data_IF_052552760279
#
_entry.id   IF_052552760279
#
_cell.length_a   1.000
_cell.length_b   1.000
_cell.length_c   1.000
_cell.angle_alpha   90.00
_cell.angle_beta   90.00
_cell.angle_gamma   90.00
#
_symmetry.space_group_name_H-M   'P 1'
#
loop_
_entity.id
_entity.type
_entity.pdbx_description
1 polymer ?
#
# COMPACT_ATOMS: atom_id res chain seq x y z
N UNK A 1 18.98 0.38 -2.47
CA UNK A 1 19.66 1.30 -2.62
C UNK A 1 19.97 1.38 -2.84
N UNK A 2 19.67 1.17 -2.37
CA UNK A 2 20.14 1.52 -2.39
C UNK A 2 20.27 1.95 -2.58
N UNK A 3 20.31 1.48 -1.97
CA UNK A 3 20.32 2.30 -2.25
C UNK A 3 20.55 1.94 -1.95
N UNK A 4 20.29 1.46 -2.08
CA UNK A 4 20.65 1.65 -1.49
C UNK A 4 20.80 1.78 -1.57
N UNK A 5 19.69 1.50 -1.23
CA UNK A 5 20.71 1.92 -1.30
C UNK A 5 20.89 1.85 -1.28
N UNK A 6 20.69 1.12 -1.43
CA UNK A 6 21.18 1.24 -0.92
C UNK A 6 21.93 0.94 -1.02
N UNK A 7 21.40 0.90 -0.66
CA UNK A 7 22.06 0.44 -0.27
C UNK A 7 22.32 1.04 -0.15
N UNK A 8 22.97 0.73 0.53
CA UNK A 8 23.05 0.84 0.52
C UNK A 8 23.03 0.74 0.62
N UNK A 9 23.61 0.78 0.89
CA UNK A 9 23.99 0.54 1.34
C UNK A 9 24.56 -0.15 2.03
N UNK A 10 25.06 -0.22 2.61
CA UNK A 10 25.91 -0.38 3.33
C UNK A 10 26.22 -0.74 3.63
N UNK A 11 26.22 -0.93 3.92
CA UNK A 11 27.19 -0.74 4.79
C UNK A 11 26.66 -1.74 4.86
N UNK A 12 26.78 -1.81 5.47
CA UNK A 12 26.99 -1.78 6.03
C UNK A 12 26.44 -2.54 5.98
N UNK A 13 25.88 -2.51 6.58
CA UNK A 13 26.32 -2.91 7.10
C UNK A 13 25.13 -3.93 7.08
N UNK A 14 24.97 -3.36 7.43
CA UNK A 14 24.38 -3.76 7.85
C UNK A 14 23.62 -3.67 7.89
N UNK A 15 23.44 -3.44 7.69
CA UNK A 15 22.76 -3.02 7.96
C UNK A 15 22.09 -2.54 7.68
N UNK A 16 21.74 -2.38 7.95
CA UNK A 16 20.62 -2.28 7.55
C UNK A 16 19.85 -2.58 6.83
N UNK A 17 20.17 -3.25 6.11
CA UNK A 17 19.03 -3.03 6.06
C UNK A 17 18.12 -3.90 5.80
N UNK A 18 17.29 -3.25 6.64
CA UNK A 18 16.13 -4.46 6.92
C UNK A 18 15.43 -3.39 7.41
N UNK A 19 15.28 -2.60 6.03
CA UNK A 19 14.19 -1.51 6.06
C UNK A 19 13.30 -2.66 5.02
N UNK A 20 12.00 -2.18 5.02
CA UNK A 20 10.97 -2.46 4.14
C UNK A 20 11.16 -2.44 2.70
N UNK A 21 11.25 -2.80 2.09
CA UNK A 21 11.20 -2.38 0.46
C UNK A 21 10.80 -2.92 -0.45
N UNK A 22 9.45 -2.82 -0.96
CA UNK A 22 9.17 -4.00 -2.12
C UNK A 22 10.35 -4.04 -3.02
N UNK A 23 10.64 -5.82 -3.42
CA UNK A 23 11.65 -6.19 -4.47
C UNK A 23 11.66 -5.25 -5.88
N UNK A 24 12.39 -5.37 -6.67
CA UNK A 24 12.45 -4.41 -7.70
C UNK A 24 11.59 -5.18 -8.69
N UNK A 25 11.18 -6.36 -9.00
CA UNK A 25 10.36 -6.90 -9.67
C UNK A 25 9.06 -7.05 -9.38
N UNK A 26 8.17 -6.49 -8.39
CA UNK A 26 7.17 -6.99 -7.50
C UNK A 26 6.38 -5.93 -8.32
N UNK A 27 5.00 -6.15 -8.76
CA UNK A 27 3.95 -5.13 -9.29
C UNK A 27 2.41 -5.93 -8.71
N UNK A 28 1.86 -4.61 -8.48
CA UNK A 28 0.69 -4.99 -7.67
C UNK A 28 -0.45 -4.48 -8.07
N UNK A 29 -1.44 -4.55 -8.18
CA UNK A 29 -2.89 -3.02 -8.22
C UNK A 29 -3.82 -2.99 -7.46
N UNK A 30 -4.13 -2.44 -6.84
CA UNK A 30 -5.37 -2.54 -6.32
C UNK A 30 -6.64 -1.14 -6.38
N UNK A 31 -7.86 -1.73 -6.48
CA UNK A 31 -9.12 -1.09 -6.83
C UNK A 31 -9.26 0.13 -5.51
N UNK A 32 -9.50 1.00 -4.94
CA UNK A 32 -10.16 1.59 -3.97
C UNK A 32 -11.77 1.91 -4.42
N UNK A 33 -12.60 1.78 -3.63
CA UNK A 33 -13.82 2.56 -4.04
C UNK A 33 -14.67 2.08 -2.47
N UNK A 34 -15.68 3.12 -2.64
CA UNK A 34 -16.78 2.95 -1.65
C UNK A 34 -18.42 3.69 -2.54
N UNK A 35 -18.88 2.59 -2.00
CA UNK A 35 -20.84 2.95 -1.94
C UNK A 35 -20.58 2.19 -3.86
N UNK A 36 -19.57 1.20 -4.11
CA UNK A 36 -19.76 1.10 -5.76
C UNK A 36 -19.55 2.25 -6.41
N UNK A 37 -18.99 3.32 -6.02
CA UNK A 37 -17.71 4.06 -6.63
C UNK A 37 -16.46 3.55 -7.04
N UNK A 38 -15.31 4.07 -7.92
CA UNK A 38 -13.99 3.58 -8.59
C UNK A 38 -13.51 5.03 -7.93
N UNK A 39 -13.04 4.71 -6.60
CA UNK A 39 -11.89 5.88 -5.88
C UNK A 39 -10.60 5.97 -6.20
N UNK A 40 -10.16 5.46 -6.61
CA UNK A 40 -8.62 5.34 -7.34
C UNK A 40 -7.77 4.10 -7.52
N UNK A 41 -6.92 4.36 -8.37
CA UNK A 41 -6.21 2.71 -8.31
C UNK A 41 -4.74 3.39 -7.65
N UNK A 42 -4.31 2.31 -6.66
CA UNK A 42 -3.35 1.91 -5.97
C UNK A 42 -2.39 0.90 -6.25
N UNK A 43 -0.89 1.25 -6.85
CA UNK A 43 -0.34 -0.17 -7.40
C UNK A 43 1.09 0.49 -7.03
N UNK A 44 1.83 -0.63 -7.59
CA UNK A 44 3.36 -0.75 -6.95
C UNK A 44 4.03 -1.28 -8.02
N UNK A 45 5.42 -0.64 -8.48
CA UNK A 45 6.27 -0.79 -9.28
C UNK A 45 7.38 -0.24 -9.53
N UNK A 46 8.56 -1.35 -9.95
CA UNK A 46 9.81 -0.81 -9.29
C UNK A 46 10.34 -0.69 -8.04
N UNK A 47 9.77 -0.52 -7.42
CA UNK A 47 10.18 -0.42 -6.07
C UNK A 47 9.30 0.93 -5.57
N UNK A 48 8.11 0.94 -5.65
CA UNK A 48 7.88 2.53 -5.48
C UNK A 48 6.32 1.67 -5.48
N UNK A 49 5.31 3.01 -4.73
CA UNK A 49 4.11 2.91 -4.89
C UNK A 49 3.52 3.92 -5.57
N UNK A 50 2.50 4.22 -6.09
CA UNK A 50 1.85 4.80 -6.78
C UNK A 50 0.30 5.48 -6.28
N UNK A 51 -0.58 6.24 -6.43
CA UNK A 51 -1.61 6.37 -6.19
C UNK A 51 -2.46 7.59 -7.31
N UNK A 52 -3.58 7.39 -7.63
CA UNK A 52 -4.44 8.77 -8.70
C UNK A 52 -5.84 7.95 -8.36
N UNK A 53 -6.72 9.08 -8.38
CA UNK A 53 -7.48 8.90 -8.47
C UNK A 53 -8.28 8.70 -10.02
N UNK A 54 -9.55 8.20 -9.97
CA UNK A 54 -9.76 7.47 -11.23
C UNK A 54 -10.80 8.69 -11.56
N UNK A 55 -11.50 8.69 -12.96
CA UNK A 55 -12.18 9.67 -13.50
C UNK A 55 -13.80 9.61 -13.26
N UNK A 56 -14.14 8.67 -12.82
CA UNK A 56 -15.50 8.49 -11.94
C UNK A 56 -15.62 9.04 -10.69
N UNK A 57 -14.96 9.08 -9.96
CA UNK A 57 -13.99 10.08 -8.67
C UNK A 57 -14.13 11.56 -9.20
N UNK A 58 -13.12 11.59 -9.87
CA UNK A 58 -13.50 13.09 -10.33
C UNK A 58 -14.42 13.72 -10.64
N UNK A 59 -15.55 12.88 -11.69
CA UNK A 59 -16.62 13.82 -11.53
C UNK A 59 -17.64 13.72 -10.80
N UNK A 60 -17.37 13.56 -9.45
CA UNK A 60 -18.10 13.44 -8.20
C UNK A 60 -17.22 14.23 -7.37
N UNK A 61 -16.48 14.09 -7.28
CA UNK A 61 -15.47 14.93 -6.18
C UNK A 61 -16.55 15.96 -5.08
N UNK A 62 -17.24 16.71 -5.91
CA UNK A 62 -18.16 17.54 -5.24
C UNK A 62 -19.35 16.82 -4.27
N UNK A 63 -19.32 15.71 -4.01
CA UNK A 63 -20.02 15.19 -3.29
C UNK A 63 -19.24 14.27 -2.37
N UNK A 64 -18.04 14.17 -2.81
CA UNK A 64 -17.02 13.12 -2.21
C UNK A 64 -15.98 14.58 -1.19
N UNK A 65 -15.80 13.63 -0.49
CA UNK A 65 -14.40 14.74 0.00
C UNK A 65 -12.96 13.77 -0.38
N UNK A 66 -12.02 14.58 -0.29
CA UNK A 66 -10.37 13.29 -1.41
C UNK A 66 -10.23 13.44 -0.16
N UNK A 67 -9.08 12.25 -0.09
CA UNK A 67 -8.76 11.21 0.86
C UNK A 67 -7.19 12.13 1.53
N UNK A 68 -7.65 12.37 2.99
CA UNK A 68 -6.35 12.62 3.19
C UNK A 68 -5.04 12.34 2.95
N UNK A 69 -4.21 13.31 2.47
CA UNK A 69 -3.39 13.01 2.07
C UNK A 69 -2.46 13.32 0.67
N UNK A 70 -4.10 12.96 -0.30
CA UNK A 70 -4.15 13.50 -1.45
C UNK A 70 -4.83 14.17 -1.57
N UNK A 71 -5.04 15.72 -1.83
CA UNK A 71 -5.85 16.80 -1.91
C UNK A 71 -5.29 17.21 -3.46
N UNK A 72 -4.76 16.35 -4.19
CA UNK A 72 -4.59 17.11 -5.72
C UNK A 72 -5.18 15.86 -6.49
N UNK A 73 -6.63 16.17 -7.50
CA UNK A 73 -7.17 14.96 -8.26
C UNK A 73 -6.76 14.58 -9.57
N UNK A 74 -5.81 15.53 -10.08
CA UNK A 74 -5.29 15.25 -10.81
C UNK A 74 -3.19 14.88 -10.88
N UNK A 75 -3.13 14.60 -10.10
CA UNK A 75 -1.91 14.26 -9.43
C UNK A 75 -1.80 13.03 -9.65
N UNK A 76 -1.14 11.88 -10.26
CA UNK A 76 -0.09 10.77 -9.72
C UNK A 76 0.73 11.04 -8.56
N UNK A 77 0.18 10.33 -7.34
CA UNK A 77 1.29 10.44 -6.06
C UNK A 77 2.30 9.32 -6.28
N UNK A 78 3.39 9.30 -5.69
CA UNK A 78 4.44 8.06 -5.21
C UNK A 78 4.84 8.43 -4.40
N UNK A 79 5.03 7.38 -3.78
CA UNK A 79 6.03 7.04 -2.50
C UNK A 79 6.78 6.00 -2.74
N UNK A 80 8.03 6.04 -1.65
CA UNK A 80 8.50 4.58 -1.72
C UNK A 80 8.45 3.75 -0.40
N UNK A 81 7.22 4.38 0.38
CA UNK A 81 6.90 3.60 1.35
C UNK A 81 5.33 3.71 1.23
N UNK A 82 4.57 2.53 1.75
CA UNK A 82 2.65 3.14 1.93
C UNK A 82 2.68 3.89 2.74
N UNK A 83 1.73 4.75 2.15
CA UNK A 83 1.09 5.92 2.45
C UNK A 83 0.24 5.59 4.15
N UNK A 84 0.02 6.19 4.92
CA UNK A 84 -0.83 5.34 6.37
C UNK A 84 -2.52 5.16 5.62
N UNK A 85 -2.39 5.73 4.92
CA UNK A 85 -4.11 5.86 4.55
C UNK A 85 -4.38 4.34 4.46
N UNK A 86 -3.75 3.79 3.77
CA UNK A 86 -3.28 2.25 3.06
C UNK A 86 -2.73 1.39 4.05
N UNK A 87 -1.48 1.52 5.29
CA UNK A 87 -1.48 0.91 5.62
C UNK A 87 -1.85 0.76 7.04
N UNK A 88 -2.78 1.69 7.24
CA UNK A 88 -3.58 1.14 8.95
C UNK A 88 -4.48 -0.21 8.29
N UNK A 89 -4.61 -0.78 6.95
CA UNK A 89 -5.61 -1.77 6.74
C UNK A 89 -4.46 -3.31 6.88
N UNK A 90 -3.14 -2.69 7.84
CA UNK A 90 -2.30 -3.94 7.69
C UNK A 90 -2.91 -4.15 9.09
N UNK A 91 -2.78 -5.12 9.72
CA UNK A 91 -3.24 -5.53 11.31
C UNK A 91 -1.85 -5.77 11.79
N UNK A 92 -1.42 -5.43 13.33
CA UNK A 92 -0.32 -5.99 13.94
C UNK A 92 0.45 -6.76 13.48
N UNK A 93 1.67 -7.21 13.29
CA UNK A 93 1.78 -8.34 12.82
C UNK A 93 2.54 -9.46 13.63
N UNK A 94 2.75 -8.86 15.40
CA UNK A 94 2.61 -9.36 16.57
C UNK A 94 1.65 -10.15 16.94
N UNK A 95 0.57 -10.18 16.65
CA UNK A 95 -0.86 -10.17 17.26
C UNK A 95 -0.49 -11.91 16.47
N UNK A 96 -1.11 -13.05 17.45
CA UNK A 96 -1.08 -14.07 17.53
C UNK A 96 -1.50 -14.87 15.98
N UNK A 97 -2.75 -14.31 16.08
CA UNK A 97 -3.83 -14.86 14.93
C UNK A 97 -3.08 -14.09 13.77
N UNK A 98 -2.50 -12.96 13.65
CA UNK A 98 -1.96 -12.76 12.53
C UNK A 98 -0.99 -13.06 12.15
N UNK A 99 0.20 -14.12 12.81
CA UNK A 99 1.36 -13.98 12.89
C UNK A 99 0.86 -16.09 12.51
N UNK A 100 -0.18 -16.33 13.11
CA UNK A 100 -0.89 -17.78 12.65
C UNK A 100 -0.94 -17.88 10.89
N UNK A 101 -1.90 -17.35 10.84
CA UNK A 101 -2.30 -16.88 9.33
C UNK A 101 -1.11 -16.75 8.38
N UNK A 102 0.38 -15.84 9.08
CA UNK A 102 1.10 -15.47 7.87
C UNK A 102 2.09 -16.64 7.70
N UNK A 103 2.14 -17.09 8.88
CA UNK A 103 2.66 -18.68 8.67
C UNK A 103 2.21 -19.75 7.96
N UNK A 104 0.86 -19.80 7.93
CA UNK A 104 0.32 -20.90 7.52
C UNK A 104 0.09 -20.77 5.67
N UNK A 105 0.03 -19.42 5.78
CA UNK A 105 0.10 -18.98 4.04
C UNK A 105 1.44 -18.00 3.66
N UNK A 106 2.73 -18.46 4.91
CA UNK A 106 3.92 -18.44 3.95
C UNK A 106 3.98 -16.71 3.70
N UNK A 107 3.59 -15.85 4.36
CA UNK A 107 3.35 -14.63 3.98
C UNK A 107 4.21 -13.77 4.77
N UNK A 108 5.49 -13.54 4.00
CA UNK A 108 6.96 -12.95 4.91
C UNK A 108 6.37 -11.39 5.33
N UNK A 109 6.88 -11.31 6.94
CA UNK A 109 6.73 -9.83 7.65
C UNK A 109 6.66 -8.58 7.16
N UNK A 110 7.88 -8.59 5.79
CA UNK A 110 8.53 -7.33 5.31
C UNK A 110 7.92 -7.88 3.42
N UNK A 111 6.89 -8.22 3.20
CA UNK A 111 5.97 -7.83 1.75
C UNK A 111 4.45 -7.03 2.33
N UNK A 112 4.80 -6.05 1.97
CA UNK A 112 3.39 -5.21 2.08
C UNK A 112 2.70 -5.51 0.96
N UNK A 113 3.14 -5.87 -0.18
CA UNK A 113 1.74 -6.13 -0.94
C UNK A 113 1.46 -7.75 -0.92
N UNK A 114 1.99 -8.51 -0.43
CA UNK A 114 0.94 -9.70 0.40
C UNK A 114 0.11 -9.58 1.48
N UNK A 115 0.79 -8.53 2.54
CA UNK A 115 -0.10 -7.80 3.61
C UNK A 115 -1.06 -7.57 3.39
N UNK A 116 -1.37 -6.71 2.30
CA UNK A 116 -2.41 -5.78 1.59
C UNK A 116 -3.30 -6.49 1.13
N UNK A 117 -2.96 -7.67 0.19
CA UNK A 117 -3.40 -8.23 -0.45
C UNK A 117 -4.21 -9.28 0.50
N UNK A 118 -3.92 -9.66 1.39
CA UNK A 118 -4.49 -10.50 2.09
C UNK A 118 -5.59 -10.10 3.68
N UNK A 119 -5.02 -8.80 4.49
CA UNK A 119 -5.79 -8.20 5.01
C UNK A 119 -6.02 -6.70 4.70
N UNK A 120 -5.97 -6.15 2.97
CA UNK A 120 -5.89 -4.98 3.13
C UNK A 120 -7.73 -4.63 2.99
N UNK A 121 -8.85 -5.58 2.42
CA UNK A 121 -9.66 -5.14 1.75
C UNK A 121 -10.57 -4.07 2.51
N UNK A 122 -10.65 -4.23 3.99
CA UNK A 122 -11.76 -3.28 5.15
C UNK A 122 -11.04 -2.56 5.85
N UNK A 123 -11.17 -1.87 6.47
CA UNK A 123 -10.62 -1.58 7.78
C UNK A 123 -11.98 -0.96 8.59
N UNK A 124 -11.74 -0.70 10.06
CA UNK A 124 -13.29 -0.38 10.71
C UNK A 124 -12.82 1.03 10.58
N UNK A 125 -11.76 1.57 10.52
CA UNK A 125 -11.70 3.32 10.55
C UNK A 125 -12.16 3.68 9.45
N UNK A 126 -12.47 3.31 8.37
CA UNK A 126 -13.32 3.99 7.44
C UNK A 126 -14.39 2.81 6.32
N UNK A 127 -15.05 3.32 5.41
CA UNK A 127 -16.03 3.07 4.54
C UNK A 127 -15.29 2.04 3.48
N UNK A 128 -14.03 2.37 2.58
CA UNK A 128 -13.43 2.56 1.89
C UNK A 128 -13.18 1.14 1.63
N UNK A 129 -13.31 0.57 0.54
CA UNK A 129 -13.05 -1.39 0.07
C UNK A 129 -11.52 -1.15 -0.76
N UNK A 130 -10.21 -2.16 -0.69
CA UNK A 130 -9.07 -2.52 -1.40
C UNK A 130 -9.16 -3.36 -1.67
N UNK A 131 -9.10 -3.85 -3.42
CA UNK A 131 -9.75 -4.85 -3.70
C UNK A 131 -8.58 -4.65 -4.79
N UNK A 132 -7.52 -5.91 -4.79
CA UNK A 132 -6.52 -6.69 -5.70
C UNK A 132 -7.41 -6.29 -6.83
N UNK A 133 -6.38 -5.67 -7.92
CA UNK A 133 -6.70 -5.86 -9.49
C UNK A 133 -6.53 -7.43 -10.18
#
# INVERSE_FOLDING_TARGET
MIRKFMNWFSKGGDDIEWQVELPKGETAKFMLSVDNIRIGTLYCEKGAWFFKYSDDFKNQAHIYNRIVGFPDLDTTYKSETLWPFFRIRIPGLKQPAVQEIMAKEKIDKSNEVELLKRFGHKTISNSYELVSA
#
